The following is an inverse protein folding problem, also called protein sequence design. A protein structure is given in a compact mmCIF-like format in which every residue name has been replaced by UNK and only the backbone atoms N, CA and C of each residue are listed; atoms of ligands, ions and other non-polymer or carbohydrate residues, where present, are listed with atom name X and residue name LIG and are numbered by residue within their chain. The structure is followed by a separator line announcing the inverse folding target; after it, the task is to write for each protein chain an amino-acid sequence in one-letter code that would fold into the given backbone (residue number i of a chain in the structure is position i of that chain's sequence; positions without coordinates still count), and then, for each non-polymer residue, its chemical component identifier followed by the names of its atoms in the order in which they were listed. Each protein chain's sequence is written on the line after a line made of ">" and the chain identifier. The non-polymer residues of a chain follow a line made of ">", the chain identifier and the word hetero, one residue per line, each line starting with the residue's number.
data_IF_355216284918
#
_entry.id   IF_355216284918
#
_cell.length_a   1.000
_cell.length_b   1.000
_cell.length_c   1.000
_cell.angle_alpha   90.00
_cell.angle_beta   90.00
_cell.angle_gamma   90.00
#
_symmetry.space_group_name_H-M   'P 1'
#
loop_
_entity.id
_entity.type
_entity.pdbx_description
1 polymer ?
#
# COMPACT_ATOMS: atom_id res chain seq x y z
N UNK A 1 15.27 3.97 -21.60
CA UNK A 1 15.69 3.03 -20.28
C UNK A 1 15.06 4.27 -19.27
N UNK A 2 14.85 3.45 -18.02
CA UNK A 2 14.08 4.52 -16.85
C UNK A 2 15.56 4.23 -16.15
N UNK A 3 16.43 5.42 -16.04
CA UNK A 3 17.43 5.70 -15.06
C UNK A 3 17.40 5.49 -13.47
N UNK A 4 18.03 5.10 -12.77
CA UNK A 4 17.98 5.08 -11.14
C UNK A 4 17.89 6.25 -11.02
N UNK A 5 18.66 7.65 -11.14
CA UNK A 5 18.83 8.94 -11.33
C UNK A 5 17.13 8.91 -11.48
N UNK A 6 16.31 9.41 -12.44
CA UNK A 6 14.88 9.44 -12.84
C UNK A 6 13.77 8.99 -11.51
N UNK A 7 14.04 7.69 -10.71
CA UNK A 7 13.60 7.38 -10.22
C UNK A 7 13.60 7.93 -8.60
N UNK A 8 14.90 8.34 -8.39
CA UNK A 8 15.55 8.97 -7.01
C UNK A 8 15.12 10.72 -7.39
N UNK A 9 15.19 10.96 -8.40
CA UNK A 9 14.22 12.40 -8.81
C UNK A 9 13.24 12.13 -8.60
N UNK A 10 12.12 11.33 -8.86
CA UNK A 10 11.11 11.41 -8.26
C UNK A 10 10.64 10.89 -6.88
N UNK A 11 11.42 10.28 -6.62
CA UNK A 11 11.30 10.43 -4.86
C UNK A 11 11.26 11.53 -4.45
N UNK A 12 12.59 12.74 -4.40
CA UNK A 12 12.57 13.37 -4.03
C UNK A 12 11.66 14.26 -4.40
N UNK A 13 11.21 14.81 -5.46
CA UNK A 13 10.26 15.32 -5.81
C UNK A 13 8.33 15.30 -4.97
N UNK A 14 8.16 14.32 -4.85
CA UNK A 14 6.98 13.49 -4.06
C UNK A 14 7.62 13.96 -2.51
N UNK A 15 8.76 14.21 -2.10
CA UNK A 15 8.73 14.06 -0.96
C UNK A 15 8.47 15.95 -0.69
N UNK A 16 9.13 16.81 -1.73
CA UNK A 16 9.63 18.01 -1.39
C UNK A 16 8.55 19.07 -2.59
N UNK A 17 7.90 18.73 -3.35
CA UNK A 17 7.23 18.99 -4.30
C UNK A 17 6.46 18.46 -5.19
N UNK A 18 5.27 17.62 -4.07
CA UNK A 18 4.61 16.80 -4.63
C UNK A 18 3.36 17.49 -5.61
N UNK A 19 2.79 18.29 -5.23
CA UNK A 19 2.01 18.45 -6.68
C UNK A 19 2.80 18.94 -8.02
N UNK A 20 3.87 19.81 -8.32
CA UNK A 20 4.31 19.65 -9.06
C UNK A 20 4.53 18.28 -10.05
N UNK A 21 5.51 17.67 -8.81
CA UNK A 21 5.82 16.00 -9.52
C UNK A 21 4.92 15.39 -9.89
N UNK A 22 3.46 15.70 -9.14
CA UNK A 22 2.60 14.60 -9.99
C UNK A 22 1.48 15.23 -10.93
N UNK A 23 1.72 16.98 -11.17
CA UNK A 23 1.35 17.67 -12.44
C UNK A 23 2.28 16.68 -13.76
N UNK A 24 3.65 16.83 -13.79
CA UNK A 24 4.73 16.37 -14.28
C UNK A 24 4.25 14.87 -14.54
N UNK A 25 3.86 13.81 -13.90
CA UNK A 25 3.83 12.81 -14.33
C UNK A 25 2.93 12.19 -14.61
N UNK A 26 2.07 13.43 -15.53
CA UNK A 26 0.53 12.91 -16.24
C UNK A 26 1.11 12.36 -17.28
N UNK A 27 2.56 12.60 -17.94
CA UNK A 27 2.86 11.77 -18.98
C UNK A 27 3.80 11.09 -18.72
N UNK A 28 4.16 10.68 -17.67
CA UNK A 28 4.83 9.92 -17.80
C UNK A 28 4.87 8.38 -18.70
N UNK A 29 5.30 7.56 -19.02
CA UNK A 29 5.57 6.22 -19.56
C UNK A 29 4.91 5.42 -18.78
N UNK A 30 3.91 4.64 -19.12
CA UNK A 30 3.92 3.02 -18.23
C UNK A 30 5.09 2.55 -17.80
N UNK A 31 6.09 2.56 -18.93
CA UNK A 31 7.61 1.74 -18.49
C UNK A 31 8.06 2.11 -16.78
N UNK A 32 8.32 3.87 -16.72
CA UNK A 32 8.50 4.77 -15.85
C UNK A 32 7.46 3.85 -14.50
N UNK A 33 6.32 3.72 -14.71
CA UNK A 33 5.38 3.75 -13.11
C UNK A 33 5.74 2.11 -12.94
N UNK A 34 5.93 1.25 -13.34
CA UNK A 34 6.14 -0.06 -13.71
C UNK A 34 7.47 -0.67 -12.81
N UNK A 35 8.34 0.37 -13.39
CA UNK A 35 9.94 0.76 -12.93
C UNK A 35 9.83 1.07 -11.66
N UNK A 36 9.53 1.83 -11.06
CA UNK A 36 9.17 2.38 -10.09
C UNK A 36 8.66 2.10 -9.28
N UNK A 37 7.33 1.41 -9.25
CA UNK A 37 6.55 0.55 -8.69
C UNK A 37 7.13 -0.76 -7.95
N UNK A 38 8.09 -1.03 -9.03
CA UNK A 38 8.77 -2.55 -8.82
C UNK A 38 10.54 -2.26 -7.47
N UNK A 39 10.60 -1.57 -8.24
CA UNK A 39 12.04 -0.49 -6.97
C UNK A 39 11.15 -0.33 -5.75
N UNK A 40 10.44 0.23 -5.88
CA UNK A 40 9.43 0.81 -3.74
C UNK A 40 9.22 -0.66 -3.42
N UNK A 41 8.10 -1.32 -4.03
CA UNK A 41 7.84 -2.61 -3.60
C UNK A 41 8.82 -3.46 -2.91
N UNK A 42 9.78 -3.98 -3.98
CA UNK A 42 11.03 -4.50 -3.67
C UNK A 42 11.98 -4.26 -1.92
N UNK A 43 12.22 -2.91 -2.20
CA UNK A 43 12.94 -2.23 -1.01
C UNK A 43 12.05 -2.44 0.35
N UNK A 44 10.59 -2.28 0.37
CA UNK A 44 9.31 -2.20 1.06
C UNK A 44 9.47 -3.88 1.58
N UNK A 45 9.20 -4.43 0.26
CA UNK A 45 9.35 -5.99 0.99
C UNK A 45 10.41 -6.98 1.47
N UNK A 46 11.85 -6.02 1.39
CA UNK A 46 13.05 -6.87 1.56
C UNK A 46 12.99 -6.14 3.33
N UNK A 47 12.65 -4.72 3.73
CA UNK A 47 12.72 -3.95 5.28
C UNK A 47 11.60 -4.55 5.75
N UNK A 48 10.52 -4.76 5.37
CA UNK A 48 9.41 -5.71 6.08
C UNK A 48 10.03 -7.19 6.51
N UNK A 49 10.51 -7.84 5.76
CA UNK A 49 11.19 -9.20 6.04
C UNK A 49 11.97 -9.15 6.92
N UNK A 50 13.30 -7.94 6.87
CA UNK A 50 14.41 -7.72 8.05
C UNK A 50 13.59 -7.67 9.31
N UNK A 51 12.28 -7.12 9.29
CA UNK A 51 11.52 -6.32 10.73
C UNK A 51 11.00 -7.27 11.41
N UNK A 52 10.07 -8.46 10.16
CA UNK A 52 9.52 -9.51 10.76
C UNK A 52 10.55 -10.71 11.41
N UNK A 53 12.04 -10.84 10.60
CA UNK A 53 12.87 -11.71 10.93
C UNK A 53 13.62 -11.74 12.45
N UNK A 54 13.56 -10.31 12.42
CA UNK A 54 14.45 -9.29 14.18
C UNK A 54 13.36 -9.82 14.97
N UNK A 55 11.63 -9.50 14.66
CA UNK A 55 11.01 -10.02 15.60
C UNK A 55 10.06 -11.20 15.61
N UNK A 56 10.88 -11.91 15.14
CA UNK A 56 10.31 -13.33 15.16
C UNK A 56 10.63 -14.37 16.43
N UNK A 57 11.89 -13.97 16.34
CA UNK A 57 12.33 -14.67 17.86
C UNK A 57 11.63 -14.24 18.80
N UNK A 58 10.82 -13.02 19.50
CA UNK A 58 9.98 -12.46 20.61
C UNK A 58 8.57 -12.81 20.08
N UNK A 59 7.92 -13.33 19.23
CA UNK A 59 6.50 -13.31 19.09
C UNK A 59 6.41 -15.15 18.65
N UNK A 60 6.80 -15.97 18.17
CA UNK A 60 6.49 -16.92 17.66
C UNK A 60 6.86 -18.37 18.37
N UNK A 61 7.15 -18.50 19.39
CA UNK A 61 8.17 -19.08 20.46
C UNK A 61 8.09 -20.64 19.62
N UNK A 62 9.15 -20.44 18.85
CA UNK A 62 9.60 -21.92 17.87
C UNK A 62 9.18 -22.37 16.59
N UNK A 63 8.19 -21.46 15.80
CA UNK A 63 7.39 -21.62 14.70
C UNK A 63 8.73 -20.57 13.66
N UNK A 64 9.43 -19.85 14.00
CA UNK A 64 9.78 -19.23 13.46
C UNK A 64 10.59 -19.70 12.44
N UNK A 65 10.57 -19.22 11.03
CA UNK A 65 11.25 -19.45 10.21
C UNK A 65 12.84 -19.01 9.90
N UNK A 66 13.48 -19.60 10.79
CA UNK A 66 14.92 -19.22 11.25
C UNK A 66 15.80 -19.58 10.46
N UNK A 67 15.88 -20.09 9.41
CA UNK A 67 16.67 -20.59 8.29
C UNK A 67 16.41 -19.76 7.38
N UNK A 68 17.70 -19.86 5.92
CA UNK A 68 17.55 -18.79 4.51
C UNK A 68 16.54 -19.40 4.21
N UNK A 69 15.65 -20.32 4.09
CA UNK A 69 14.58 -20.89 3.28
C UNK A 69 13.59 -20.26 3.47
N UNK A 70 13.11 -20.48 4.89
CA UNK A 70 11.78 -19.21 5.55
C UNK A 70 12.12 -17.86 5.31
N UNK A 71 13.40 -17.13 5.59
CA UNK A 71 13.73 -15.54 5.00
C UNK A 71 13.11 -15.71 3.37
N UNK A 72 13.74 -16.35 3.03
CA UNK A 72 13.29 -16.60 1.45
C UNK A 72 11.58 -16.15 1.21
N UNK A 73 10.96 -17.33 1.68
CA UNK A 73 9.39 -17.43 1.85
C UNK A 73 9.03 -16.17 2.34
N UNK A 74 9.23 -15.55 3.00
CA UNK A 74 8.62 -14.30 3.74
C UNK A 74 8.57 -13.62 2.89
N UNK A 75 10.34 -13.23 1.96
CA UNK A 75 10.51 -11.85 0.98
C UNK A 75 9.35 -12.16 0.15
N UNK A 76 9.51 -13.23 -0.40
CA UNK A 76 8.57 -14.17 -2.07
C UNK A 76 6.96 -13.56 -1.94
N UNK A 77 6.74 -14.18 -0.23
CA UNK A 77 5.19 -13.60 0.20
C UNK A 77 4.94 -12.37 0.29
N UNK A 78 5.84 -11.77 0.67
CA UNK A 78 5.90 -10.12 0.51
C UNK A 78 5.73 -9.32 -0.62
N UNK A 79 6.72 -9.82 -1.49
CA UNK A 79 6.54 -9.07 -2.92
C UNK A 79 5.18 -9.81 -3.34
N UNK A 80 4.65 -10.74 -3.65
CA UNK A 80 3.72 -11.26 -4.32
C UNK A 80 2.40 -10.87 -3.42
N UNK A 81 2.35 -11.02 -2.04
CA UNK A 81 1.02 -10.59 -1.88
C UNK A 81 0.86 -8.62 -1.55
N UNK A 82 2.32 -7.98 -1.74
CA UNK A 82 1.93 -6.43 -1.98
C UNK A 82 1.30 -6.01 -2.95
N UNK A 83 2.17 -6.85 -4.24
CA UNK A 83 1.77 -6.82 -5.71
C UNK A 83 0.30 -6.95 -6.21
N UNK A 84 -0.27 -8.01 -5.74
CA UNK A 84 -1.57 -8.19 -5.94
C UNK A 84 -2.70 -7.64 -5.12
N UNK A 85 -2.03 -7.08 -3.64
CA UNK A 85 -3.04 -5.97 -2.96
C UNK A 85 -3.03 -4.77 -3.86
N UNK A 86 -1.80 -4.27 -3.82
CA UNK A 86 -1.68 -2.71 -4.46
C UNK A 86 -2.40 -2.80 -6.06
N UNK A 87 -2.98 -3.78 -6.30
CA UNK A 87 -3.13 -3.99 -7.89
C UNK A 87 -4.74 -4.12 -7.53
N UNK A 88 -5.39 -4.81 -6.67
CA UNK A 88 -6.68 -5.02 -6.57
C UNK A 88 -7.45 -3.62 -5.60
N UNK A 89 -6.39 -2.83 -4.81
CA UNK A 89 -6.35 -1.50 -4.32
C UNK A 89 -6.68 -0.73 -5.29
N UNK A 90 -5.70 -0.21 -6.28
CA UNK A 90 -6.12 0.40 -7.66
C UNK A 90 -7.15 0.44 -8.27
N UNK A 91 -7.42 -0.94 -8.37
CA UNK A 91 -8.73 -1.11 -9.19
C UNK A 91 -9.70 -0.44 -7.83
N UNK A 92 -10.00 -1.00 -7.41
CA UNK A 92 -11.15 -0.62 -6.28
C UNK A 92 -11.08 0.96 -6.17
N UNK A 93 -9.90 1.53 -5.54
CA UNK A 93 -10.10 3.29 -5.99
C UNK A 93 -10.38 3.85 -7.49
N UNK A 94 -9.54 3.00 -8.08
CA UNK A 94 -10.23 3.51 -9.27
C UNK A 94 -11.78 3.68 -9.70
N UNK A 95 -12.82 2.79 -8.84
CA UNK A 95 -14.18 2.86 -9.10
C UNK A 95 -14.37 3.55 -8.21
N UNK A 96 -13.83 4.27 -7.25
CA UNK A 96 -14.54 5.34 -6.46
C UNK A 96 -14.09 6.90 -7.30
N UNK A 97 -12.81 7.06 -7.64
CA UNK A 97 -12.11 7.94 -8.70
C UNK A 97 -13.36 8.00 -9.70
N UNK A 98 -13.43 6.95 -10.63
CA UNK A 98 -14.53 6.91 -11.22
C UNK A 98 -15.99 7.39 -11.13
N UNK A 99 -16.97 6.95 -10.02
CA UNK A 99 -17.56 7.34 -9.49
C UNK A 99 -17.89 9.13 -8.89
N UNK A 100 -16.83 9.62 -8.57
CA UNK A 100 -16.77 11.06 -7.76
C UNK A 100 -16.12 12.13 -9.37
N UNK A 101 -16.22 11.95 -10.40
CA UNK A 101 -15.89 12.28 -11.95
C UNK A 101 -14.48 12.53 -12.70
N UNK A 102 -13.73 11.32 -12.27
CA UNK A 102 -12.17 11.46 -12.82
C UNK A 102 -12.38 10.85 -13.79
N UNK A 103 -12.10 10.71 -14.72
CA UNK A 103 -12.40 10.72 -15.87
C UNK A 103 -11.00 10.02 -16.91
N UNK A 104 -9.70 10.51 -16.53
CA UNK A 104 -8.36 10.04 -16.97
C UNK A 104 -8.24 8.58 -16.92
N UNK A 105 -8.43 7.16 -16.98
CA UNK A 105 -8.43 6.43 -16.77
C UNK A 105 -7.48 5.87 -15.53
N UNK A 106 -7.93 4.43 -15.55
CA UNK A 106 -7.12 3.63 -14.33
C UNK A 106 -5.62 3.68 -14.38
N UNK A 107 -4.57 4.34 -15.31
CA UNK A 107 -3.17 4.35 -15.42
C UNK A 107 -3.13 5.36 -14.66
N UNK A 108 -4.29 7.11 -14.84
CA UNK A 108 -3.61 7.59 -13.65
C UNK A 108 -4.07 7.41 -12.12
N UNK A 109 -4.80 6.85 -11.83
CA UNK A 109 -5.20 6.38 -10.50
C UNK A 109 -4.43 5.16 -9.84
N UNK A 110 -3.52 4.50 -10.91
CA UNK A 110 -2.24 3.68 -10.65
C UNK A 110 -1.22 4.88 -10.44
N UNK A 111 -0.60 5.44 -11.16
CA UNK A 111 0.15 6.47 -10.96
C UNK A 111 0.05 7.69 -9.41
N UNK A 112 -1.78 7.86 -9.69
CA UNK A 112 -1.79 8.69 -7.95
C UNK A 112 -1.36 7.83 -6.77
N UNK A 113 -1.84 6.23 -7.10
CA UNK A 113 -1.28 5.09 -6.02
C UNK A 113 0.02 5.09 -5.72
N UNK A 114 0.54 4.71 -6.55
CA UNK A 114 2.61 4.34 -6.78
C UNK A 114 2.92 5.57 -6.15
N UNK A 115 3.09 6.40 -6.35
CA UNK A 115 3.56 8.06 -6.32
C UNK A 115 3.38 8.45 -5.07
N UNK A 116 1.77 8.20 -4.63
CA UNK A 116 1.57 8.82 -3.25
C UNK A 116 1.52 7.96 -2.11
N UNK A 117 2.44 6.71 -2.60
CA UNK A 117 2.57 5.67 -1.24
C UNK A 117 4.04 5.80 -1.32
N UNK A 118 4.74 6.23 -1.86
CA UNK A 118 6.13 5.89 -1.97
C UNK A 118 6.73 6.38 -0.50
N UNK A 119 6.17 7.18 0.05
CA UNK A 119 6.88 7.49 1.64
C UNK A 119 6.14 6.04 2.83
N UNK A 120 4.79 5.44 2.29
CA UNK A 120 4.37 4.21 3.45
C UNK A 120 5.31 3.58 2.92
N UNK A 121 5.27 3.21 1.79
CA UNK A 121 6.38 1.89 1.24
C UNK A 121 7.94 2.10 1.55
N UNK A 122 8.61 3.69 1.87
CA UNK A 122 9.73 3.41 2.20
C UNK A 122 9.83 3.72 3.44
N UNK A 123 9.19 4.43 4.09
CA UNK A 123 9.23 4.37 5.32
C UNK A 123 8.44 4.10 6.69
N UNK A 124 7.53 3.75 6.10
CA UNK A 124 6.12 2.67 6.79
C UNK A 124 6.31 1.43 7.48
N UNK A 125 7.33 1.09 7.07
CA UNK A 125 8.14 -0.12 8.13
C UNK A 125 8.76 0.14 9.52
N UNK A 126 8.92 0.99 9.72
CA UNK A 126 9.35 1.65 11.11
C UNK A 126 7.97 1.92 12.02
N UNK A 127 8.62 1.06 12.87
CA UNK A 127 7.51 0.69 14.48
C UNK A 127 7.41 2.59 14.41
N UNK A 128 6.02 2.84 15.31
CA UNK A 128 5.73 3.53 15.75
C UNK A 128 5.64 5.24 14.79
N UNK A 129 6.76 5.10 14.27
CA UNK A 129 7.08 5.94 13.29
C UNK A 129 6.31 5.70 11.72
N UNK A 130 5.71 4.85 11.38
CA UNK A 130 5.31 4.58 10.32
C UNK A 130 4.02 4.91 10.32
N UNK A 131 3.47 5.46 11.16
CA UNK A 131 2.06 5.91 11.53
C UNK A 131 1.78 7.54 10.31
N UNK A 132 2.76 7.85 10.87
CA UNK A 132 3.31 9.05 9.91
C UNK A 132 3.46 9.40 8.60
N UNK A 133 4.02 8.23 8.10
CA UNK A 133 4.20 8.67 6.78
C UNK A 133 3.22 7.29 6.23
N UNK A 134 1.86 6.91 7.03
CA UNK A 134 0.78 6.78 6.29
C UNK A 134 0.02 7.56 6.19
N UNK A 135 -0.12 8.39 6.95
CA UNK A 135 -0.91 9.70 7.19
C UNK A 135 -0.06 10.61 6.28
N UNK A 136 0.66 10.58 5.97
CA UNK A 136 1.64 11.58 4.59
C UNK A 136 1.22 10.95 3.30
N UNK A 137 1.20 9.48 3.11
CA UNK A 137 0.69 8.77 1.72
C UNK A 137 -0.59 9.15 1.71
N UNK A 138 -1.34 9.06 2.84
CA UNK A 138 -2.93 9.27 2.87
C UNK A 138 -3.24 10.77 1.81
N UNK A 139 -2.27 11.55 2.52
CA UNK A 139 -2.58 12.93 1.62
C UNK A 139 -1.74 13.39 0.60
N UNK A 140 -1.24 12.54 -0.13
CA UNK A 140 -0.13 12.68 -1.17
C UNK A 140 -0.86 12.19 -2.02
N UNK A 141 -1.31 10.49 -1.90
CA UNK A 141 -2.50 9.83 -2.42
C UNK A 141 -3.70 10.87 -2.78
N UNK A 142 -4.70 11.88 -2.12
CA UNK A 142 -5.57 12.58 -2.33
C UNK A 142 -5.23 14.07 -3.28
N UNK A 143 -3.98 14.09 -2.87
CA UNK A 143 -3.20 15.06 -4.07
C UNK A 143 -2.86 14.40 -5.36
N UNK A 144 -2.79 13.36 -5.32
CA UNK A 144 -1.92 12.13 -6.52
C UNK A 144 -3.63 12.41 -7.31
N UNK A 145 -4.84 11.99 -6.75
CA UNK A 145 -5.84 11.88 -7.54
C UNK A 145 -6.27 13.03 -7.97
N UNK A 146 -6.17 14.32 -7.15
CA UNK A 146 -6.71 15.88 -7.68
C UNK A 146 -6.13 15.99 -8.96
N UNK A 147 -4.56 15.92 -9.04
CA UNK A 147 -3.52 16.69 -9.92
C UNK A 147 -3.67 15.54 -11.38
N UNK A 148 -3.87 14.31 -11.44
CA UNK A 148 -3.75 13.21 -11.96
C UNK A 148 -5.25 13.34 -12.64
N UNK A 149 -6.32 13.34 -12.22
CA UNK A 149 -7.58 13.42 -12.50
C UNK A 149 -8.18 14.63 -13.18
N UNK A 150 -7.78 15.78 -12.42
CA UNK A 150 -8.43 16.89 -12.72
C UNK A 150 -9.54 17.19 -11.97
N UNK A 151 -9.54 16.53 -10.83
CA UNK A 151 -11.36 16.54 -9.91
C UNK A 151 -10.80 17.65 -8.76
N UNK A 152 -11.66 18.31 -8.01
CA UNK A 152 -11.31 18.82 -6.78
C UNK A 152 -11.10 18.19 -5.69
N UNK A 153 -10.23 18.77 -4.76
CA UNK A 153 -9.59 18.27 -3.20
C UNK A 153 -10.88 17.53 -2.86
N UNK A 154 -11.84 17.75 -2.63
CA UNK A 154 -13.23 17.45 -1.73
C UNK A 154 -13.52 16.00 -2.29
N UNK A 155 -13.67 15.75 -3.97
CA UNK A 155 -13.47 14.96 -4.30
C UNK A 155 -12.62 13.44 -3.92
N UNK A 156 -11.55 14.60 -4.57
CA UNK A 156 -10.10 13.42 -4.65
C UNK A 156 -10.03 12.31 -3.12
N UNK A 157 -10.35 13.44 -1.79
CA UNK A 157 -10.58 13.11 -0.33
C UNK A 157 -11.82 12.13 -0.22
N UNK A 158 -12.83 12.47 -0.67
CA UNK A 158 -13.99 11.46 -0.38
C UNK A 158 -13.58 10.10 -1.07
N UNK A 159 -12.98 10.11 -2.01
CA UNK A 159 -12.97 8.45 -2.99
C UNK A 159 -11.96 8.18 -2.47
N UNK A 160 -10.09 8.40 -1.70
CA UNK A 160 -9.53 7.88 -0.81
C UNK A 160 -10.68 7.28 0.47
N UNK A 161 -11.09 8.36 1.06
CA UNK A 161 -12.20 8.11 2.57
C UNK A 161 -13.02 6.54 2.08
N UNK A 162 -13.54 6.84 1.06
CA UNK A 162 -14.59 5.47 0.91
C UNK A 162 -13.40 4.55 0.60
N UNK A 163 -12.68 4.70 -0.14
CA UNK A 163 -11.86 3.43 -0.94
C UNK A 163 -10.62 2.60 0.40
N UNK A 164 -10.61 3.53 1.69
CA UNK A 164 -10.21 2.71 2.75
C UNK A 164 -11.13 2.48 3.93
N UNK A 165 -12.32 2.83 4.10
CA UNK A 165 -13.00 3.05 4.73
C UNK A 165 -14.22 1.85 4.90
N UNK A 166 -14.27 1.44 3.81
CA UNK A 166 -15.22 0.49 3.33
C UNK A 166 -14.19 -1.22 3.57
N UNK A 167 -13.73 -1.42 3.18
CA UNK A 167 -12.42 -2.64 3.45
C UNK A 167 -12.33 -2.86 5.18
N UNK A 168 -11.84 -1.23 5.36
CA UNK A 168 -11.61 -1.83 7.13
C UNK A 168 -12.92 -1.88 7.91
N UNK A 169 -14.03 -1.71 7.52
CA UNK A 169 -15.31 -1.92 8.06
C UNK A 169 -15.89 -3.22 7.98
N UNK A 170 -15.48 -3.41 6.82
CA UNK A 170 -15.76 -4.79 6.61
C UNK A 170 -15.08 -6.34 7.30
N UNK A 171 -13.82 -5.89 7.33
CA UNK A 171 -13.01 -6.83 7.90
C UNK A 171 -13.38 -6.51 9.26
N UNK A 172 -13.46 -5.00 10.19
CA UNK A 172 -14.44 -5.05 11.75
C UNK A 172 -15.03 -5.89 11.50
N UNK A 173 -16.14 -6.08 10.75
CA UNK A 173 -17.28 -6.68 10.50
C UNK A 173 -16.96 -8.29 10.61
N UNK A 174 -16.18 -8.72 9.64
CA UNK A 174 -15.74 -10.00 9.48
C UNK A 174 -15.07 -10.29 11.04
N UNK A 175 -14.05 -9.79 11.67
CA UNK A 175 -13.48 -10.23 12.82
C UNK A 175 -14.22 -10.65 14.14
N UNK A 176 -15.47 -9.42 14.17
CA UNK A 176 -15.97 -9.66 15.18
C UNK A 176 -17.59 -10.89 15.16
N UNK A 177 -17.89 -10.75 13.73
CA UNK A 177 -18.68 -12.35 13.29
C UNK A 177 -17.72 -13.24 13.89
N UNK A 178 -16.19 -13.83 12.95
CA UNK A 178 -15.67 -14.86 13.54
C UNK A 178 -15.47 -15.19 15.33
N UNK A 179 -15.72 -13.91 15.71
CA UNK A 179 -14.67 -14.10 17.12
C UNK A 179 -16.50 -14.34 18.00
N UNK A 180 -17.65 -14.11 17.65
CA UNK A 180 -19.00 -14.64 17.93
C UNK A 180 -18.97 -15.76 17.88
N UNK A 181 -18.81 -16.48 16.83
CA UNK A 181 -19.07 -18.03 16.07
C UNK A 181 -17.96 -18.86 17.14
N UNK A 182 -16.37 -18.37 16.83
CA UNK A 182 -15.62 -18.69 17.72
C UNK A 182 -15.89 -19.24 19.53
N UNK A 183 -16.43 -18.15 19.96
CA UNK A 183 -17.15 -18.32 21.42
C UNK A 183 -18.39 -19.29 21.19
N UNK A 184 -19.22 -19.63 20.40
CA UNK A 184 -19.95 -20.18 20.54
C UNK A 184 -19.86 -21.64 20.49
N UNK A 185 -18.53 -22.13 19.79
CA UNK A 185 -18.53 -23.88 19.63
C UNK A 185 -18.09 -24.51 21.30
N UNK A 186 -19.08 -25.27 21.84
CA UNK A 186 -18.63 -25.91 23.32
C UNK A 186 -17.19 -26.39 23.05
N UNK A 187 -16.37 -25.99 24.32
CA UNK A 187 -15.31 -26.40 24.81
C UNK A 187 -15.23 -28.25 24.85
N UNK A 188 -16.43 -29.25 24.71
CA UNK A 188 -16.35 -30.56 24.96
C UNK A 188 -16.05 -30.65 23.49
N UNK A 189 -15.94 -30.19 22.25
CA UNK A 189 -15.60 -30.26 20.60
C UNK A 189 -14.03 -30.29 20.81
N UNK A 190 -13.17 -30.45 21.96
CA UNK A 190 -11.98 -30.48 22.14
C UNK A 190 -11.56 -31.34 22.87
N UNK A 191 -12.18 -32.48 23.81
CA UNK A 191 -11.62 -33.59 23.84
C UNK A 191 -11.47 -34.79 23.37
N UNK A 192 -10.01 -35.36 23.65
CA UNK A 192 -9.74 -36.30 22.58
C UNK A 192 -10.85 -37.88 23.30
#
# INVERSE_FOLDING_TARGET
>A
MTDVEDIVAKIKGIFLNPVETFQESRDDPQGMIITYFAVILLVNSLLHTIVIYLQAGSYMGGLSPTGPGGVFFIFVFAVLSSLVMSALFVLWLHLWVYILGGRKGLIQTAKAFVYGATPEFLLGWIPYIGIIFLIWSFLLGVLGVRELHEISTARAAVALVIAIVIPLLLLLFVSLYLISHLNTIPAAAYTP
#
